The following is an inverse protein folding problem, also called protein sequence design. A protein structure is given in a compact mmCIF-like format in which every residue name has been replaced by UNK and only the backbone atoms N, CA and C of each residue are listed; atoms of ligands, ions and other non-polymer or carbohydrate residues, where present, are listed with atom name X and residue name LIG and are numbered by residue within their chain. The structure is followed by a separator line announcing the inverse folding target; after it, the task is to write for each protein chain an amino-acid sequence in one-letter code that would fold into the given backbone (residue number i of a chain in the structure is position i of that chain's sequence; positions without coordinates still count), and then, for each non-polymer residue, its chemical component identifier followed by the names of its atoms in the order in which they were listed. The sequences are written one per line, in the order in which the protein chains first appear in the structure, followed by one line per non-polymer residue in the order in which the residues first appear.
data_IF_192712063955
#
_entry.id   IF_192712063955
#
_cell.length_a   1.000
_cell.length_b   1.000
_cell.length_c   1.000
_cell.angle_alpha   90.00
_cell.angle_beta   90.00
_cell.angle_gamma   90.00
#
_symmetry.space_group_name_H-M   'P 1'
#
loop_
_entity.id
_entity.type
_entity.pdbx_description
1 polymer ?
#
# COMPACT_ATOMS: atom_id res chain seq x y z
N UNK A 1 -9.60 26.35 10.34
CA UNK A 1 -8.31 26.07 11.56
C UNK A 1 -9.43 24.36 11.41
N UNK A 2 -10.38 24.24 12.06
CA UNK A 2 -10.86 22.60 12.27
C UNK A 2 -11.18 22.01 10.82
N UNK A 3 -11.88 22.72 9.81
CA UNK A 3 -11.70 22.08 8.86
C UNK A 3 -10.21 21.75 8.15
N UNK A 4 -9.16 22.62 7.82
CA UNK A 4 -7.93 22.30 7.55
C UNK A 4 -7.62 21.21 8.03
N UNK A 5 -7.50 21.24 9.85
CA UNK A 5 -6.91 20.03 10.00
C UNK A 5 -7.55 18.49 9.57
N UNK A 6 -8.96 18.67 9.38
CA UNK A 6 -9.55 17.51 8.90
C UNK A 6 -9.19 16.64 7.58
N UNK A 7 -8.97 18.30 6.70
CA UNK A 7 -8.61 17.92 5.15
C UNK A 7 -7.08 16.95 5.18
N UNK A 8 -6.30 18.47 5.73
CA UNK A 8 -4.75 17.44 5.64
C UNK A 8 -4.46 16.04 6.56
N UNK A 9 -5.33 15.50 7.57
CA UNK A 9 -4.84 14.61 8.30
C UNK A 9 -6.19 13.37 7.20
N UNK A 10 -7.15 13.36 6.94
CA UNK A 10 -7.52 12.82 5.67
C UNK A 10 -6.66 12.41 4.38
N UNK A 11 -6.17 13.56 4.00
CA UNK A 11 -5.08 13.41 2.93
C UNK A 11 -3.86 12.41 3.32
N UNK A 12 -3.48 13.20 4.43
CA UNK A 12 -2.12 11.71 5.04
C UNK A 12 -2.49 10.86 4.81
N UNK A 13 -3.81 10.18 5.92
CA UNK A 13 -3.70 8.88 5.91
C UNK A 13 -4.11 8.25 4.64
N UNK A 14 -5.10 8.62 4.30
CA UNK A 14 -4.89 8.23 2.69
C UNK A 14 -3.64 8.18 1.91
N UNK A 15 -2.61 8.70 1.77
CA UNK A 15 -1.54 8.56 1.35
C UNK A 15 -0.77 7.63 2.23
N UNK A 16 -0.67 6.82 3.37
CA UNK A 16 -0.46 6.42 4.21
C UNK A 16 -0.85 5.12 3.66
N UNK A 17 -2.26 4.96 3.22
CA UNK A 17 -2.71 3.49 3.51
C UNK A 17 -2.17 3.24 1.85
N UNK A 18 -2.31 3.95 0.96
CA UNK A 18 -2.31 3.67 -0.46
C UNK A 18 -0.77 3.11 -0.59
N UNK A 19 -0.11 3.65 0.06
CA UNK A 19 1.66 3.41 -0.24
C UNK A 19 2.61 2.37 1.04
N UNK A 20 1.58 1.76 1.98
CA UNK A 20 1.90 1.42 2.95
C UNK A 20 2.73 -0.09 2.62
N UNK A 21 3.96 0.47 3.34
CA UNK A 21 5.33 -1.16 2.73
C UNK A 21 5.69 -1.04 1.53
N UNK A 22 4.79 -0.33 0.52
CA UNK A 22 5.58 -0.68 -0.67
C UNK A 22 6.48 -0.19 -1.42
N UNK A 23 7.64 -0.36 -1.80
CA UNK A 23 8.54 0.48 -2.56
C UNK A 23 9.18 -0.14 -3.80
N UNK A 24 9.67 1.00 -4.58
CA UNK A 24 9.98 0.96 -6.11
C UNK A 24 11.79 0.27 -5.56
N UNK A 25 12.15 -0.65 -6.44
CA UNK A 25 13.49 -1.17 -6.40
C UNK A 25 14.02 0.26 -7.32
N UNK A 26 15.35 0.18 -7.20
CA UNK A 26 16.54 1.21 -7.48
C UNK A 26 17.35 0.54 -8.36
N UNK A 27 17.51 0.67 -9.32
CA UNK A 27 18.01 0.23 -11.01
C UNK A 27 19.64 0.54 -10.29
N UNK A 28 20.88 -0.14 -11.20
CA UNK A 28 22.11 0.18 -10.75
C UNK A 28 22.74 1.37 -11.27
N UNK A 29 21.38 1.94 -12.53
CA UNK A 29 22.28 3.64 -12.29
C UNK A 29 21.48 4.83 -11.82
N UNK A 30 21.07 4.18 -10.58
CA UNK A 30 20.73 4.91 -9.87
C UNK A 30 19.30 5.37 -10.11
N UNK A 31 18.61 5.16 -10.38
CA UNK A 31 17.26 5.30 -11.32
C UNK A 31 16.18 4.28 -10.74
N UNK A 32 14.90 5.24 -10.08
CA UNK A 32 14.26 3.99 -9.57
C UNK A 32 13.39 3.19 -10.81
N UNK A 33 12.98 2.21 -10.76
CA UNK A 33 12.00 1.76 -11.87
C UNK A 33 10.77 2.75 -11.83
N UNK A 34 9.97 2.36 -13.17
CA UNK A 34 8.70 2.93 -13.81
C UNK A 34 7.72 3.08 -12.51
N UNK A 35 6.87 3.70 -12.11
CA UNK A 35 5.73 3.73 -11.34
C UNK A 35 4.41 2.64 -12.08
N UNK A 36 3.83 1.37 -11.43
CA UNK A 36 3.44 0.73 -11.86
C UNK A 36 2.14 0.42 -10.79
N UNK A 37 1.06 -0.27 -11.87
CA UNK A 37 0.18 -0.41 -10.62
C UNK A 37 0.32 -1.62 -9.07
N UNK A 38 1.08 -2.30 -9.51
CA UNK A 38 1.59 -2.91 -8.22
C UNK A 38 2.30 -2.11 -7.12
N UNK A 39 3.05 -1.09 -7.30
CA UNK A 39 3.52 -0.08 -6.21
C UNK A 39 2.86 1.21 -5.21
N UNK A 40 0.82 0.73 -5.38
CA UNK A 40 0.04 1.30 -4.71
C UNK A 40 -1.14 -0.16 -4.19
N UNK A 41 -1.76 0.60 -3.11
CA UNK A 41 -2.81 -0.40 -2.65
C UNK A 41 -4.04 0.41 -3.52
N UNK A 42 -5.12 -0.81 -3.50
CA UNK A 42 -6.12 -0.60 -4.63
C UNK A 42 -7.72 -1.11 -3.83
N UNK A 43 -8.56 -0.38 -4.27
CA UNK A 43 -9.57 -0.66 -3.72
C UNK A 43 -10.74 -0.75 -4.42
N UNK A 44 -11.27 -2.19 -4.55
CA UNK A 44 -12.56 -2.28 -5.28
C UNK A 44 -13.74 -2.31 -4.81
N UNK A 45 -14.39 -1.63 -3.58
CA UNK A 45 -15.32 -1.51 -3.33
C UNK A 45 -16.39 -0.58 -3.91
N UNK A 46 -17.52 -0.84 -4.31
CA UNK A 46 -18.17 -0.07 -5.28
C UNK A 46 -18.80 0.98 -4.68
N UNK A 47 -19.08 1.00 -3.09
CA UNK A 47 -19.45 1.48 -1.92
C UNK A 47 -19.17 2.69 -1.67
N UNK A 48 -17.56 2.43 -1.83
CA UNK A 48 -16.92 3.98 -1.16
C UNK A 48 -16.02 4.34 -2.70
N UNK A 49 -15.88 3.56 -3.89
CA UNK A 49 -15.70 4.10 -4.97
C UNK A 49 -17.10 5.14 -5.24
N UNK A 50 -17.94 4.95 -5.03
CA UNK A 50 -18.65 6.02 -5.83
C UNK A 50 -18.93 7.02 -4.39
N UNK A 51 -18.36 6.89 -2.97
CA UNK A 51 -18.71 7.91 -2.61
C UNK A 51 -17.47 8.93 -2.22
N UNK A 52 -16.22 8.16 -2.77
CA UNK A 52 -14.83 9.06 -3.07
C UNK A 52 -14.67 9.32 -4.51
N UNK A 53 -15.78 8.98 -5.53
CA UNK A 53 -15.43 9.50 -7.19
C UNK A 53 -14.50 8.64 -7.81
N UNK A 54 -14.29 7.21 -7.40
CA UNK A 54 -13.61 6.29 -7.95
C UNK A 54 -11.40 6.48 -7.45
N UNK A 55 -11.54 7.77 -6.43
CA UNK A 55 -10.32 7.70 -5.61
C UNK A 55 -9.15 6.34 -5.41
N UNK A 56 -10.47 5.50 -5.70
CA UNK A 56 -9.89 4.03 -5.03
C UNK A 56 -8.65 3.04 -5.84
N UNK A 57 -9.46 3.54 -7.39
CA UNK A 57 -8.33 3.49 -8.61
C UNK A 57 -7.07 3.88 -9.03
N UNK A 58 -6.17 4.30 -7.46
CA UNK A 58 -5.35 4.71 -7.42
C UNK A 58 -4.20 4.42 -8.32
N UNK A 59 -4.08 3.20 -8.30
CA UNK A 59 -3.07 2.17 -9.08
C UNK A 59 -2.96 2.32 -10.11
N UNK A 60 -4.02 2.71 -11.12
CA UNK A 60 -3.74 3.34 -12.21
C UNK A 60 -3.68 4.63 -12.53
N UNK A 61 -3.94 5.24 -12.00
CA UNK A 61 -3.98 6.81 -11.81
C UNK A 61 -1.92 7.44 -11.96
N UNK A 62 -1.57 6.97 -10.70
CA UNK A 62 -0.27 6.58 -10.46
C UNK A 62 0.41 5.91 -11.72
N UNK A 63 -0.05 4.95 -12.14
CA UNK A 63 0.59 4.24 -13.28
C UNK A 63 0.65 5.43 -14.98
N UNK A 64 -0.57 5.72 -14.60
CA UNK A 64 -1.24 6.60 -16.20
C UNK A 64 -1.67 8.06 -15.69
N UNK A 65 -0.86 8.71 -15.29
CA UNK A 65 -1.49 10.20 -14.61
C UNK A 65 -2.33 10.66 -15.89
N UNK A 66 -2.03 10.87 -16.70
CA UNK A 66 -2.77 11.78 -17.91
C UNK A 66 -4.27 10.94 -18.52
N UNK A 67 -4.46 10.05 -17.82
CA UNK A 67 -5.90 9.27 -17.73
C UNK A 67 -6.89 9.98 -17.26
N UNK A 68 -7.81 10.42 -18.48
CA UNK A 68 -8.87 10.82 -17.37
C UNK A 68 -9.84 9.61 -16.38
N UNK A 69 -10.38 10.42 -14.93
CA UNK A 69 -10.64 9.70 -13.85
C UNK A 69 -12.21 9.15 -14.03
N UNK A 70 -12.75 9.19 -14.99
CA UNK A 70 -13.95 8.49 -15.24
C UNK A 70 -13.05 7.28 -16.11
N UNK A 71 -12.26 6.88 -16.89
CA UNK A 71 -12.15 5.78 -17.53
C UNK A 71 -10.91 4.82 -16.70
N UNK A 72 -10.12 5.56 -15.59
CA UNK A 72 -9.33 4.60 -14.84
C UNK A 72 -9.68 3.25 -14.80
N UNK A 73 -9.22 1.99 -14.78
CA UNK A 73 -9.19 0.75 -14.46
C UNK A 73 -8.68 -0.04 -13.15
N UNK A 74 -9.01 -0.98 -13.19
CA UNK A 74 -8.08 -1.48 -11.60
C UNK A 74 -7.45 -3.07 -12.21
N UNK A 75 -6.23 -2.93 -12.27
CA UNK A 75 -5.51 -3.77 -12.65
C UNK A 75 -5.65 -5.39 -11.49
N UNK A 76 -5.56 -6.73 -11.73
CA UNK A 76 -5.51 -8.12 -11.30
C UNK A 76 -3.39 -7.52 -9.99
N UNK A 77 -2.94 -7.25 -10.67
CA UNK A 77 -1.85 -6.89 -10.79
C UNK A 77 -1.41 -6.04 -9.11
N UNK A 78 -2.57 -5.19 -9.20
CA UNK A 78 -2.30 -4.23 -8.00
C UNK A 78 -3.23 -4.79 -6.43
N UNK A 79 -2.09 -4.83 -5.49
CA UNK A 79 -2.30 -4.85 -4.10
C UNK A 79 -3.73 -4.68 -3.84
N UNK A 80 -4.62 -5.37 -3.10
CA UNK A 80 -6.04 -5.28 -2.59
C UNK A 80 -5.46 -4.47 -1.47
N UNK A 81 -6.39 -3.73 -0.69
CA UNK A 81 -6.84 -3.46 0.49
C UNK A 81 -8.03 -4.51 0.98
N UNK A 82 -7.70 -5.04 2.30
CA UNK A 82 -8.57 -6.14 2.24
C UNK A 82 -10.41 -5.52 2.81
N UNK A 83 -10.79 -4.63 2.82
CA UNK A 83 -11.51 -3.88 2.83
C UNK A 83 -12.13 -2.19 2.40
N UNK A 84 -13.30 -1.42 2.17
CA UNK A 84 -13.33 -0.19 1.60
C UNK A 84 -12.60 0.50 2.99
N UNK A 85 -12.21 2.04 1.86
CA UNK A 85 -11.15 2.89 2.68
C UNK A 85 -12.21 3.82 3.96
N UNK A 86 -13.23 3.63 4.12
CA UNK A 86 -13.85 4.04 5.40
C UNK A 86 -13.24 3.38 6.43
N UNK A 87 -13.48 1.94 6.60
CA UNK A 87 -12.71 1.07 7.82
C UNK A 87 -11.10 0.96 7.93
N UNK A 88 -10.57 1.15 6.24
CA UNK A 88 -8.94 1.26 6.46
C UNK A 88 -8.60 2.29 7.05
N UNK A 89 -9.20 3.45 6.61
CA UNK A 89 -8.88 4.77 7.15
C UNK A 89 -8.85 4.62 8.69
N UNK A 90 -9.98 4.38 9.26
CA UNK A 90 -10.05 4.15 10.84
C UNK A 90 -9.32 3.09 11.20
N UNK A 91 -9.12 2.56 10.50
CA UNK A 91 -8.27 1.10 11.06
C UNK A 91 -6.04 1.97 11.36
N UNK A 92 -6.06 2.51 10.15
CA UNK A 92 -4.78 3.37 10.21
C UNK A 92 -4.49 4.23 11.45
N UNK A 93 -5.48 5.37 12.18
CA UNK A 93 -5.49 5.94 12.91
C UNK A 93 -4.91 5.01 14.29
N UNK A 94 -5.51 3.85 14.35
CA UNK A 94 -5.35 3.00 15.26
C UNK A 94 -3.98 1.92 15.32
N UNK A 95 -2.34 2.33 15.08
CA UNK A 95 -1.40 1.63 14.40
C UNK A 95 -1.03 0.36 14.99
N UNK A 96 -1.51 -0.23 16.02
CA UNK A 96 -1.57 -1.60 16.53
C UNK A 96 -2.29 -1.91 15.88
N UNK A 97 -3.96 -2.14 15.08
CA UNK A 97 -4.16 -2.77 14.67
C UNK A 97 -4.24 -2.71 13.08
N UNK A 98 -3.66 -1.41 12.67
CA UNK A 98 -3.09 -1.54 11.27
C UNK A 98 -2.35 -2.66 10.78
N UNK A 99 -1.35 -2.45 11.46
CA UNK A 99 0.18 -3.38 11.52
C UNK A 99 -0.53 -4.78 11.53
N UNK A 100 -1.67 -5.18 12.27
CA UNK A 100 -1.70 -6.50 12.77
C UNK A 100 -2.86 -6.97 11.43
N UNK A 101 -3.47 -6.07 10.64
CA UNK A 101 -4.23 -6.49 9.23
C UNK A 101 -3.02 -6.18 7.81
N UNK A 102 -2.10 -5.42 7.91
CA UNK A 102 -1.54 -4.86 7.04
C UNK A 102 0.23 -5.58 6.81
N UNK A 103 0.69 -6.03 8.08
CA UNK A 103 2.10 -6.04 7.71
C UNK A 103 2.28 -7.50 6.85
N UNK A 104 1.10 -8.57 7.45
CA UNK A 104 1.59 -10.11 6.40
C UNK A 104 1.17 -9.70 4.83
N UNK A 105 0.32 -8.36 4.92
CA UNK A 105 -0.19 -8.38 3.40
C UNK A 105 0.99 -7.77 2.31
N UNK A 106 1.84 -7.04 3.00
CA UNK A 106 2.76 -6.54 2.28
C UNK A 106 4.16 -7.75 2.16
N UNK A 107 3.85 -8.07 3.28
CA UNK A 107 4.73 -9.35 3.15
C UNK A 107 4.44 -10.47 1.75
N UNK A 108 3.01 -11.09 1.63
CA UNK A 108 2.13 -11.45 0.52
C UNK A 108 2.50 -11.03 -0.76
N UNK A 109 2.73 -9.83 -0.98
CA UNK A 109 2.73 -8.86 -1.85
C UNK A 109 4.18 -9.53 -3.00
N UNK A 110 5.05 -9.46 -1.55
CA UNK A 110 6.21 -9.78 -2.20
C UNK A 110 7.16 -11.44 -1.71
N UNK A 111 5.72 -12.11 -2.06
CA UNK A 111 6.36 -13.81 -1.41
C UNK A 111 7.37 -13.81 -0.37
N UNK A 112 7.01 -13.07 0.73
CA UNK A 112 7.67 -12.69 2.09
C UNK A 112 9.24 -12.12 1.86
N UNK A 113 9.37 -11.84 0.26
CA UNK A 113 10.93 -10.89 0.51
C UNK A 113 11.30 -9.75 0.98
N UNK A 114 11.55 -9.81 2.36
CA UNK A 114 11.76 -8.58 2.99
C UNK A 114 12.67 -7.44 2.51
N UNK A 115 13.99 -7.77 1.36
CA UNK A 115 14.12 -7.17 0.62
C UNK A 115 13.81 -5.77 -0.30
N UNK A 116 12.42 -6.64 -0.33
CA UNK A 116 11.58 -5.41 -1.43
C UNK A 116 10.61 -4.63 -1.04
N UNK A 117 10.21 -4.08 0.37
CA UNK A 117 9.53 -3.94 1.10
C UNK A 117 10.38 -2.82 2.11
N UNK A 118 9.53 -1.74 1.80
CA UNK A 118 10.11 -0.44 3.14
C UNK A 118 9.91 -0.70 4.66
N UNK A 119 10.59 -1.30 5.14
CA UNK A 119 10.97 -1.22 6.46
C UNK A 119 11.23 -0.01 7.52
N UNK A 120 10.13 0.32 8.68
CA UNK A 120 11.16 1.15 9.72
C UNK A 120 12.22 1.00 9.86
N UNK A 121 13.39 1.71 9.91
CA UNK A 121 14.87 1.65 10.14
C UNK A 121 14.82 1.20 11.87
N UNK A 122 14.09 1.84 12.53
CA UNK A 122 13.78 1.07 14.24
C UNK A 122 13.70 -0.25 14.40
N UNK A 123 12.60 -0.65 13.56
CA UNK A 123 11.71 -1.74 13.36
C UNK A 123 12.57 -3.11 12.78
N UNK A 124 13.55 -2.67 12.07
CA UNK A 124 14.10 -3.34 11.13
C UNK A 124 14.45 -4.98 12.01
N UNK A 125 15.45 -5.30 12.67
CA UNK A 125 15.94 -6.07 13.49
C UNK A 125 14.91 -7.11 14.02
N UNK A 126 13.50 -6.75 14.53
CA UNK A 126 12.35 -7.20 15.04
C UNK A 126 11.40 -7.79 13.89
N UNK A 127 11.15 -6.81 12.83
CA UNK A 127 10.43 -7.48 12.07
C UNK A 127 11.65 -8.56 10.89
N UNK A 128 12.38 -8.62 11.02
CA UNK A 128 13.09 -9.52 10.36
C UNK A 128 13.41 -10.92 11.18
N UNK A 129 13.34 -10.90 12.49
CA UNK A 129 13.61 -11.88 13.60
C UNK A 129 11.93 -12.33 13.32
N UNK A 130 11.25 -11.49 13.20
CA UNK A 130 9.75 -12.14 13.27
C UNK A 130 9.61 -12.75 12.15
N UNK A 131 9.84 -12.25 10.93
CA UNK A 131 9.72 -12.89 9.36
C UNK A 131 10.70 -13.10 8.97
N UNK A 132 11.10 -13.11 8.68
CA UNK A 132 12.70 -13.89 8.06
C UNK A 132 13.06 -15.07 8.57
N UNK A 133 12.42 -15.41 9.39
CA UNK A 133 12.34 -17.35 9.78
C UNK A 133 11.58 -18.12 8.47
N UNK A 134 10.40 -17.09 8.01
CA UNK A 134 9.67 -17.66 6.93
C UNK A 134 10.27 -18.20 5.60
N UNK A 135 11.04 -17.38 5.51
CA UNK A 135 11.71 -16.89 4.18
C UNK A 135 12.87 -18.73 3.99
N UNK A 136 13.77 -19.08 4.96
CA UNK A 136 14.30 -19.79 5.04
C UNK A 136 13.90 -21.63 5.08
N UNK A 137 12.42 -21.32 5.14
CA UNK A 137 11.88 -22.63 5.30
C UNK A 137 10.97 -23.30 4.06
N UNK A 138 11.18 -21.84 3.17
CA UNK A 138 10.36 -22.30 1.64
C UNK A 138 11.01 -22.08 0.48
N UNK A 139 12.50 -21.65 1.00
CA UNK A 139 13.54 -21.98 -0.24
C UNK A 139 14.36 -23.65 0.09
N UNK A 140 13.80 -24.35 1.15
CA UNK A 140 14.15 -26.00 1.37
C UNK A 140 13.13 -26.52 0.76
N UNK A 141 11.87 -26.36 0.25
CA UNK A 141 11.26 -26.91 -0.41
C UNK A 141 10.96 -27.17 -1.76
#
# INVERSE_FOLDING_TARGET
VVQAVFGFSLLEVVNYLEHYGLQREQRPDGRYERVRPEHSWNSDHIATNLLLYGLERHSDHHANPTRRYQVLRTFDEAPQLPSGYGTMIGLAYVPPLWRKVMDHRVLDVYDGDLSKINIDPRKRDRIVARYGSALDAADIA
#
